data_IF_976684761782
#
_entry.id   IF_976684761782
#
_cell.length_a   1.000
_cell.length_b   1.000
_cell.length_c   1.000
_cell.angle_alpha   90.00
_cell.angle_beta   90.00
_cell.angle_gamma   90.00
#
_symmetry.space_group_name_H-M   'P 1'
#
loop_
_entity.id
_entity.type
_entity.pdbx_description
1 polymer ?
#
# COMPACT_ATOMS: atom_id res chain seq x y z
N UNK A 1 55.92 10.97 24.96
CA UNK A 1 55.02 10.09 24.41
C UNK A 1 54.28 10.64 23.35
N UNK A 2 55.26 10.89 22.23
CA UNK A 2 54.82 11.97 21.52
C UNK A 2 55.27 11.85 20.17
N UNK A 3 56.13 10.71 20.26
CA UNK A 3 56.83 10.48 19.21
C UNK A 3 56.58 9.76 17.86
N UNK A 4 55.24 8.92 18.88
CA UNK A 4 54.25 7.64 17.98
C UNK A 4 54.00 8.00 16.38
N UNK A 5 53.37 9.41 16.68
CA UNK A 5 52.31 9.76 15.65
C UNK A 5 53.21 10.16 14.38
N UNK A 6 54.26 10.38 14.27
CA UNK A 6 55.52 10.93 13.23
C UNK A 6 56.11 9.92 12.61
N UNK A 7 55.93 8.75 12.94
CA UNK A 7 56.05 7.62 12.03
C UNK A 7 54.68 7.37 11.71
N UNK A 8 53.69 7.05 11.95
CA UNK A 8 52.59 6.67 11.07
C UNK A 8 52.69 7.28 9.98
N UNK A 9 53.16 6.61 8.98
CA UNK A 9 52.58 6.70 7.48
C UNK A 9 52.09 5.82 7.15
N UNK A 10 50.79 5.79 7.04
CA UNK A 10 50.00 5.16 6.78
C UNK A 10 50.12 4.47 5.36
N UNK A 11 50.26 3.07 5.57
CA UNK A 11 50.28 2.72 3.90
C UNK A 11 49.37 3.16 2.73
N UNK A 12 49.80 2.79 1.80
CA UNK A 12 48.46 3.46 0.89
C UNK A 12 47.24 2.73 0.76
N UNK A 13 47.12 1.24 1.35
CA UNK A 13 46.59 0.07 1.66
C UNK A 13 45.46 0.64 2.82
N UNK A 14 46.39 1.59 3.99
CA UNK A 14 45.18 1.15 4.87
C UNK A 14 44.42 2.58 5.12
N UNK A 15 45.06 3.55 3.82
CA UNK A 15 44.24 4.39 3.61
C UNK A 15 42.89 4.25 3.01
N UNK A 16 43.08 3.19 1.66
CA UNK A 16 42.14 3.19 0.82
C UNK A 16 41.32 1.81 1.57
N UNK A 17 41.71 0.98 2.45
CA UNK A 17 40.80 0.14 3.28
C UNK A 17 39.32 0.87 4.27
N UNK A 18 40.58 2.44 4.72
CA UNK A 18 39.66 3.83 5.59
C UNK A 18 38.47 3.51 5.07
N UNK A 19 38.77 3.97 3.59
CA UNK A 19 38.25 5.11 2.78
C UNK A 19 36.79 4.09 2.22
N UNK A 20 37.25 3.14 1.67
CA UNK A 20 36.15 1.77 1.85
C UNK A 20 35.11 1.56 2.99
N UNK A 21 35.87 1.24 4.35
CA UNK A 21 35.25 1.29 5.31
C UNK A 21 33.72 2.04 5.58
N UNK A 22 34.56 3.54 5.51
CA UNK A 22 33.81 4.89 5.60
C UNK A 22 32.56 4.87 4.95
N UNK A 23 32.61 4.83 3.21
CA UNK A 23 31.51 4.65 2.23
C UNK A 23 30.57 3.64 2.62
N UNK A 24 30.97 2.25 2.86
CA UNK A 24 30.10 1.06 3.31
C UNK A 24 29.13 1.28 4.52
N UNK A 25 29.94 2.24 5.74
CA UNK A 25 29.02 2.28 6.78
C UNK A 25 28.04 3.52 6.64
N UNK A 26 28.57 4.93 5.71
CA UNK A 26 27.63 5.87 5.18
C UNK A 26 26.52 5.01 4.22
N UNK A 27 26.67 4.17 3.60
CA UNK A 27 25.51 3.47 2.65
C UNK A 27 24.68 2.70 3.75
N UNK A 28 25.35 1.40 4.72
CA UNK A 28 24.63 0.98 5.70
C UNK A 28 23.23 2.23 6.51
N UNK A 29 24.03 3.22 6.94
CA UNK A 29 23.09 4.08 7.75
C UNK A 29 22.37 4.75 6.92
N UNK A 30 22.42 5.15 5.77
CA UNK A 30 21.60 6.09 4.99
C UNK A 30 20.57 5.23 4.51
N UNK A 31 20.41 3.89 4.42
CA UNK A 31 19.48 2.60 3.42
C UNK A 31 19.00 2.11 4.76
N UNK A 32 19.21 1.85 6.06
CA UNK A 32 18.50 1.82 7.36
C UNK A 32 18.07 2.54 8.04
N UNK A 33 18.77 3.71 8.18
CA UNK A 33 18.22 4.80 9.58
C UNK A 33 17.74 6.12 8.38
N UNK A 34 18.60 6.27 7.22
CA UNK A 34 18.28 7.44 6.35
C UNK A 34 17.08 7.46 5.46
N UNK A 35 16.23 6.17 5.38
CA UNK A 35 15.46 5.99 4.68
C UNK A 35 15.54 6.09 3.04
N UNK A 36 17.24 6.38 2.52
CA UNK A 36 17.75 6.30 1.31
C UNK A 36 17.14 4.65 0.61
N UNK A 37 16.32 4.95 -0.80
CA UNK A 37 16.37 3.95 -1.70
C UNK A 37 16.70 4.74 -3.11
N UNK A 38 17.15 3.54 -3.56
CA UNK A 38 18.01 3.77 -5.56
C UNK A 38 16.28 4.38 -6.13
N UNK A 39 17.06 5.78 -6.91
CA UNK A 39 15.52 6.02 -7.15
C UNK A 39 14.39 5.19 -8.45
N UNK A 40 14.90 4.18 -9.14
CA UNK A 40 14.25 3.12 -10.11
C UNK A 40 13.53 2.63 -8.84
N UNK A 41 13.94 2.31 -7.77
CA UNK A 41 12.86 1.21 -6.53
C UNK A 41 12.21 2.44 -6.03
N UNK A 42 12.34 3.60 -5.49
CA UNK A 42 11.40 5.12 -5.47
C UNK A 42 10.25 4.72 -6.50
N UNK A 43 10.43 5.23 -7.51
CA UNK A 43 9.56 5.17 -8.58
C UNK A 43 8.48 4.29 -8.26
N UNK A 44 9.30 2.87 -8.42
CA UNK A 44 8.38 1.67 -8.69
C UNK A 44 7.38 1.52 -7.15
N UNK A 45 8.02 2.03 -6.57
CA UNK A 45 7.52 2.38 -4.89
C UNK A 45 6.10 2.71 -4.83
N UNK A 46 6.55 4.05 -4.98
CA UNK A 46 5.19 5.26 -5.53
C UNK A 46 4.56 4.38 -6.33
N UNK A 47 4.54 4.10 -7.82
CA UNK A 47 3.77 3.65 -8.91
C UNK A 47 2.94 2.14 -8.17
N UNK A 48 3.68 1.47 -7.61
CA UNK A 48 2.53 0.10 -6.72
C UNK A 48 1.38 0.80 -5.74
N UNK A 49 2.42 1.91 -4.97
CA UNK A 49 1.50 2.44 -3.60
C UNK A 49 0.20 3.05 -4.47
N UNK A 50 0.59 4.27 -5.38
CA UNK A 50 -0.41 4.72 -5.99
C UNK A 50 -1.59 4.10 -6.55
N UNK A 51 -0.85 2.75 -6.82
CA UNK A 51 -2.17 1.51 -7.69
C UNK A 51 -3.04 1.40 -6.40
N UNK A 52 -2.64 0.83 -5.26
CA UNK A 52 -3.07 -0.28 -4.17
C UNK A 52 -4.04 1.21 -3.31
N UNK A 53 -3.54 2.37 -3.68
CA UNK A 53 -4.59 3.24 -2.59
C UNK A 53 -5.66 4.01 -4.02
N UNK A 54 -5.13 3.90 -4.94
CA UNK A 54 -6.87 3.71 -6.25
C UNK A 54 -7.16 2.85 -6.10
N UNK A 55 -7.28 1.74 -5.99
CA UNK A 55 -8.01 0.52 -5.35
C UNK A 55 -8.80 0.05 -3.95
N UNK A 56 -8.35 0.85 -2.97
CA UNK A 56 -8.98 0.96 -1.74
C UNK A 56 -9.87 1.94 -1.73
N UNK A 57 -9.70 3.36 -2.41
CA UNK A 57 -10.33 4.32 -2.49
C UNK A 57 -11.60 3.67 -3.59
N UNK A 58 -11.04 3.25 -4.57
CA UNK A 58 -12.27 2.73 -5.64
C UNK A 58 -13.11 1.47 -4.40
N UNK A 59 -12.75 0.90 -3.95
CA UNK A 59 -13.53 -0.43 -3.08
C UNK A 59 -14.31 0.05 -1.86
N UNK A 60 -13.67 1.33 -1.16
CA UNK A 60 -14.50 2.07 -0.50
C UNK A 60 -15.78 3.14 -0.65
N UNK A 61 -15.64 3.44 -2.11
CA UNK A 61 -16.37 4.48 -2.50
C UNK A 61 -17.42 2.62 -3.41
N UNK A 62 -17.12 1.50 -3.75
CA UNK A 62 -17.70 0.62 -3.95
C UNK A 62 -18.94 -0.15 -3.27
N UNK A 63 -18.08 0.51 -1.51
CA UNK A 63 -18.89 -0.31 -0.51
C UNK A 63 -19.65 0.77 -0.43
N UNK A 64 -19.63 1.38 -0.48
CA UNK A 64 -20.70 3.06 -0.30
C UNK A 64 -22.31 2.59 -1.22
N UNK A 65 -21.77 2.73 -2.77
CA UNK A 65 -22.85 2.60 -3.62
C UNK A 65 -23.53 1.13 -3.28
N UNK A 66 -22.93 0.49 -3.19
CA UNK A 66 -23.36 -0.94 -2.68
C UNK A 66 -24.67 -1.33 -1.38
N UNK A 67 -24.31 -0.44 -0.28
CA UNK A 67 -25.18 -0.01 1.03
C UNK A 67 -26.36 1.18 0.17
N UNK A 68 -25.67 2.21 -0.45
CA UNK A 68 -27.23 2.95 -0.69
C UNK A 68 -27.76 2.64 -1.62
N UNK A 69 -27.47 1.64 -2.29
CA UNK A 69 -28.27 1.07 -3.38
C UNK A 69 -30.14 0.04 -2.82
N UNK A 70 -30.96 0.11 -3.42
CA UNK A 70 -32.28 -0.19 -2.75
C UNK A 70 -32.68 -2.17 -2.55
N UNK A 71 -31.73 -2.72 -3.43
CA UNK A 71 -31.47 -3.59 -3.19
C UNK A 71 -30.84 -4.17 -2.69
N UNK A 72 -29.47 -3.39 -1.84
CA UNK A 72 -28.54 -3.84 -1.28
C UNK A 72 -27.98 -5.32 -0.30
N UNK A 73 -29.03 -5.21 0.63
CA UNK A 73 -29.74 -6.22 1.61
C UNK A 73 -29.73 -7.67 0.65
N UNK A 74 -30.28 -7.77 -0.51
CA UNK A 74 -30.73 -8.61 -1.17
C UNK A 74 -29.42 -8.91 -2.40
N UNK A 75 -28.81 -8.24 -2.38
CA UNK A 75 -27.94 -7.93 -3.31
C UNK A 75 -26.38 -8.92 -2.39
N UNK A 76 -26.26 -8.16 -1.19
CA UNK A 76 -25.47 -8.72 -0.05
C UNK A 76 -25.43 -10.18 0.05
N UNK A 77 -26.69 -10.37 0.23
CA UNK A 77 -27.13 -12.34 0.50
C UNK A 77 -26.62 -13.34 -0.73
N UNK A 78 -26.94 -12.18 -1.79
CA UNK A 78 -26.15 -13.08 -2.88
C UNK A 78 -24.39 -13.44 -3.29
N UNK A 79 -23.93 -12.10 -2.89
CA UNK A 79 -22.77 -12.22 -2.50
C UNK A 79 -22.01 -13.08 -1.44
N UNK A 80 -22.61 -12.93 -0.33
CA UNK A 80 -22.21 -13.95 0.20
C UNK A 80 -22.27 -16.10 -0.15
N UNK A 81 -23.31 -15.74 -0.55
CA UNK A 81 -23.65 -17.00 -1.42
C UNK A 81 -22.64 -17.42 -2.51
N UNK A 82 -22.17 -16.33 -3.60
CA UNK A 82 -21.40 -16.43 -4.15
C UNK A 82 -19.97 -16.97 -3.91
N UNK A 83 -19.64 -18.07 -4.77
CA UNK A 83 -17.77 -18.25 -4.36
C UNK A 83 -17.08 -17.37 -4.49
N UNK A 84 -15.88 -17.33 -3.49
CA UNK A 84 -15.02 -16.02 -3.33
C UNK A 84 -14.29 -15.95 -4.91
N UNK A 85 -14.16 -17.06 -5.77
CA UNK A 85 -13.74 -16.20 -6.54
C UNK A 85 -14.60 -15.84 -7.80
N UNK A 86 -15.39 -15.95 -7.67
CA UNK A 86 -16.63 -15.14 -8.59
C UNK A 86 -17.40 -14.03 -8.14
N UNK A 87 -16.94 -13.54 -6.73
CA UNK A 87 -17.44 -12.36 -6.08
C UNK A 87 -16.65 -11.02 -6.64
N UNK A 88 -15.81 -11.13 -7.58
CA UNK A 88 -15.22 -9.94 -8.14
C UNK A 88 -15.88 -9.65 -9.49
N UNK A 89 -16.15 -10.99 -10.09
CA UNK A 89 -17.52 -10.58 -10.78
C UNK A 89 -18.75 -10.03 -10.69
N UNK A 90 -18.85 -10.35 -10.10
CA UNK A 90 -20.33 -9.82 -9.36
C UNK A 90 -20.58 -8.59 -9.19
N UNK A 91 -19.15 -7.92 -8.19
CA UNK A 91 -19.20 -6.59 -8.34
C UNK A 91 -18.95 -6.01 -9.51
N UNK A 92 -18.28 -6.48 -10.35
CA UNK A 92 -17.76 -5.63 -12.00
C UNK A 92 -19.28 -5.68 -12.52
N UNK A 93 -19.99 -6.81 -12.69
CA UNK A 93 -20.98 -6.72 -13.42
C UNK A 93 -22.37 -5.97 -12.55
N UNK A 94 -22.43 -6.05 -11.49
CA UNK A 94 -23.38 -4.95 -11.01
C UNK A 94 -22.81 -3.30 -10.77
N UNK A 95 -21.51 -3.39 -11.56
CA UNK A 95 -21.34 -2.01 -12.21
C UNK A 95 -20.78 -1.01 -10.66
N UNK A 96 -20.67 -1.50 -9.43
CA UNK A 96 -20.43 -0.81 -8.18
C UNK A 96 -18.99 -0.54 -8.18
N UNK A 97 -18.27 -0.65 -9.25
CA UNK A 97 -17.06 -0.51 -9.21
C UNK A 97 -16.85 0.83 -10.33
N UNK A 98 -17.49 0.92 -11.02
CA UNK A 98 -17.80 1.99 -12.26
C UNK A 98 -18.11 3.47 -11.39
N UNK A 99 -17.10 4.04 -11.96
CA UNK A 99 -17.13 5.33 -11.42
C UNK A 99 -16.95 6.59 -12.90
N UNK A 100 -17.76 7.31 -12.57
CA UNK A 100 -17.94 8.63 -14.13
C UNK A 100 -16.78 9.08 -13.99
N UNK A 101 -16.14 9.51 -15.07
CA UNK A 101 -14.90 9.79 -15.72
C UNK A 101 -13.72 9.16 -16.30
N UNK A 102 -13.98 8.01 -14.68
CA UNK A 102 -12.94 6.87 -15.20
C UNK A 102 -13.30 6.08 -16.23
N UNK A 103 -12.55 5.63 -17.33
CA UNK A 103 -12.48 4.75 -18.24
C UNK A 103 -11.82 3.41 -17.98
N UNK A 104 -11.25 2.75 -16.66
CA UNK A 104 -10.95 1.80 -16.65
C UNK A 104 -10.56 1.47 -15.06
N UNK A 105 -11.77 0.66 -14.62
CA UNK A 105 -11.34 0.17 -13.12
C UNK A 105 -10.67 0.19 -12.41
N UNK A 106 -10.39 0.59 -11.20
CA UNK A 106 -9.14 0.39 -10.35
C UNK A 106 -8.72 -1.17 -10.10
N UNK A 107 -7.24 -2.52 -10.74
CA UNK A 107 -7.52 -2.95 -10.46
C UNK A 107 -7.75 -3.64 -9.19
N UNK A 108 -8.23 -4.58 -8.92
CA UNK A 108 -7.81 -5.07 -7.90
C UNK A 108 -9.36 -4.68 -6.72
N UNK A 109 -9.93 -3.74 -7.23
CA UNK A 109 -11.35 -2.58 -6.74
C UNK A 109 -12.45 -3.79 -6.23
N UNK A 110 -12.57 -4.62 -7.22
CA UNK A 110 -13.84 -5.12 -7.37
C UNK A 110 -13.96 -6.47 -6.02
N UNK A 111 -12.23 -6.80 -6.47
CA UNK A 111 -12.14 -7.84 -4.98
C UNK A 111 -12.42 -7.12 -3.74
N UNK A 112 -11.66 -6.32 -3.49
CA UNK A 112 -11.24 -5.75 -2.33
C UNK A 112 -13.23 -5.08 -1.35
N UNK A 113 -13.41 -5.03 -2.71
CA UNK A 113 -14.84 -4.77 -2.12
C UNK A 113 -15.33 -5.52 -2.09
N UNK A 114 -15.77 -6.82 -2.29
CA UNK A 114 -16.38 -7.81 -2.17
C UNK A 114 -15.46 -8.42 -0.66
N UNK A 115 -14.57 -8.58 -0.64
CA UNK A 115 -13.89 -8.87 0.65
C UNK A 115 -14.27 -8.17 2.06
N UNK A 116 -14.36 -6.56 1.53
CA UNK A 116 -15.45 -5.65 2.46
C UNK A 116 -16.19 -5.77 2.90
N UNK A 117 -17.52 -6.14 1.91
CA UNK A 117 -18.75 -6.53 1.72
C UNK A 117 -19.46 -7.78 2.74
N UNK A 118 -18.59 -9.12 2.56
CA UNK A 118 -18.60 -9.90 2.80
C UNK A 118 -18.39 -10.23 4.19
N UNK A 119 -17.28 -9.50 4.85
CA UNK A 119 -16.61 -8.96 6.56
C UNK A 119 -17.33 -8.53 6.92
N UNK A 120 -18.70 -7.71 6.52
CA UNK A 120 -19.75 -6.71 7.17
C UNK A 120 -21.07 -7.74 7.42
N UNK A 121 -21.25 -8.02 8.70
CA UNK A 121 -22.36 -8.80 9.29
C UNK A 121 -23.54 -8.51 8.95
N UNK A 122 -23.93 -7.11 9.04
CA UNK A 122 -25.41 -6.98 8.17
C UNK A 122 -24.98 -5.12 7.48
N UNK A 123 -25.61 -4.85 6.73
CA UNK A 123 -25.42 -3.27 6.12
C UNK A 123 -25.63 -2.41 7.26
N UNK A 124 -24.16 -1.72 7.40
CA UNK A 124 -24.17 -0.47 8.21
C UNK A 124 -25.15 0.51 7.88
N UNK A 125 -26.15 0.99 8.58
CA UNK A 125 -26.92 2.05 8.74
C UNK A 125 -26.01 2.96 9.32
N UNK A 126 -24.96 3.83 8.89
CA UNK A 126 -24.36 4.79 8.42
C UNK A 126 -23.48 4.76 10.14
N UNK A 127 -22.32 4.04 10.29
CA UNK A 127 -21.28 4.66 11.20
C UNK A 127 -20.62 4.78 10.91
N UNK A 128 -20.25 6.43 10.42
CA UNK A 128 -18.51 7.41 10.22
C UNK A 128 -18.80 7.60 11.69
N UNK A 129 -17.69 7.20 12.20
CA UNK A 129 -17.03 7.86 13.00
C UNK A 129 -16.56 6.59 14.56
N UNK A 130 -15.25 5.70 14.07
CA UNK A 130 -14.69 5.71 15.05
C UNK A 130 -13.29 5.08 14.96
N UNK A 131 -11.87 5.88 14.64
CA UNK A 131 -10.54 5.28 14.42
C UNK A 131 -9.79 6.66 13.66
N UNK A 132 -9.76 7.71 13.87
CA UNK A 132 -9.01 8.84 13.77
C UNK A 132 -8.64 9.72 14.83
N UNK A 133 -8.05 9.12 16.11
CA UNK A 133 -7.97 10.01 17.53
C UNK A 133 -7.57 8.71 18.09
N UNK A 134 -6.29 8.37 17.42
CA UNK A 134 -5.07 8.20 19.18
C UNK A 134 -3.51 8.50 18.38
N UNK A 135 -2.83 9.78 18.67
CA UNK A 135 -2.56 10.32 19.96
C UNK A 135 -1.52 9.75 20.22
#
# INVERSE_FOLDING_TARGET
MSQQFEEYRPSKTLWFWSVVGAMVLTIIVGFTAGGWTLAGTAAEMAKTSAIKARAELAANLCVQKFITASDASQNLAKLKETSSYQRDGFITDGGWVKFAGIKKDAPGAADLCAEKLVALDAIPMSTVSEDQTKG
#
